data_IF_244333913859
#
_entry.id   IF_244333913859
#
_cell.length_a   1.000
_cell.length_b   1.000
_cell.length_c   1.000
_cell.angle_alpha   90.00
_cell.angle_beta   90.00
_cell.angle_gamma   90.00
#
_symmetry.space_group_name_H-M   'P 1'
#
loop_
_entity.id
_entity.type
_entity.pdbx_description
1 polymer ?
#
# COMPACT_ATOMS: atom_id res chain seq x y z
N UNK A 1 -10.58 -9.55 10.39
CA UNK A 1 -11.22 -10.02 9.09
C UNK A 1 -9.43 -10.50 7.75
N UNK A 2 -10.31 -11.24 6.95
CA UNK A 2 -9.36 -12.38 6.53
C UNK A 2 -8.34 -11.22 5.35
N UNK A 3 -8.77 -10.38 4.90
CA UNK A 3 -8.02 -9.00 4.07
C UNK A 3 -6.57 -8.60 4.92
N UNK A 4 -7.41 -8.04 5.75
CA UNK A 4 -6.20 -6.85 6.33
C UNK A 4 -5.73 -8.29 7.28
N UNK A 5 -5.62 -9.42 7.35
CA UNK A 5 -5.00 -10.73 8.20
C UNK A 5 -3.68 -10.92 7.17
N UNK A 6 -4.59 -11.41 5.67
CA UNK A 6 -3.64 -11.61 4.28
C UNK A 6 -2.56 -10.68 4.08
N UNK A 7 -2.76 -9.15 4.53
CA UNK A 7 -2.55 -7.98 3.95
C UNK A 7 -1.15 -7.62 4.78
N UNK A 8 -1.16 -8.13 6.14
CA UNK A 8 -0.21 -7.89 7.33
C UNK A 8 0.64 -8.72 7.08
N UNK A 9 0.46 -10.27 6.40
CA UNK A 9 1.35 -11.00 6.61
C UNK A 9 2.34 -11.15 5.84
N UNK A 10 1.43 -10.87 4.50
CA UNK A 10 2.09 -9.91 3.38
C UNK A 10 3.56 -9.64 3.55
N UNK A 11 3.22 -8.40 4.11
CA UNK A 11 3.96 -6.58 4.67
C UNK A 11 5.03 -7.79 5.73
N UNK A 12 4.45 -8.37 6.89
CA UNK A 12 5.72 -8.34 7.53
C UNK A 12 6.67 -9.55 6.89
N UNK A 13 5.94 -10.55 5.78
CA UNK A 13 7.20 -11.28 5.50
C UNK A 13 8.48 -10.77 4.51
N UNK A 14 7.92 -9.59 3.71
CA UNK A 14 8.51 -8.67 3.21
C UNK A 14 9.64 -8.07 3.71
N UNK A 15 11.14 -8.05 2.83
CA UNK A 15 12.20 -7.04 3.18
C UNK A 15 11.97 -5.15 2.96
N UNK A 16 11.01 -5.14 2.07
CA UNK A 16 10.59 -3.34 1.86
C UNK A 16 9.04 -3.69 1.26
N UNK A 17 8.27 -2.59 1.47
CA UNK A 17 6.98 -2.78 0.76
C UNK A 17 7.02 -1.34 0.44
N UNK A 18 6.44 -0.45 -0.88
CA UNK A 18 5.70 -0.11 -1.68
C UNK A 18 4.86 0.33 -1.70
N UNK A 19 3.92 1.24 -2.23
CA UNK A 19 2.74 1.33 -2.75
C UNK A 19 2.61 2.98 -2.86
N UNK A 20 1.40 2.99 -3.54
CA UNK A 20 0.03 4.18 -3.86
C UNK A 20 -1.22 3.39 -3.25
N UNK A 21 -1.76 3.88 -1.96
CA UNK A 21 -2.90 3.75 -1.52
C UNK A 21 -3.69 5.31 -1.02
N UNK A 22 -4.77 5.47 -1.74
CA UNK A 22 -4.96 7.02 -1.60
C UNK A 22 -5.37 7.28 -0.01
N UNK A 23 -6.08 6.24 0.45
CA UNK A 23 -6.33 6.70 2.07
C UNK A 23 -5.82 5.39 2.71
N UNK A 24 -4.83 5.40 3.18
CA UNK A 24 -4.05 4.31 4.34
C UNK A 24 -4.01 4.56 5.84
N UNK A 25 -5.35 4.27 6.46
CA UNK A 25 -5.59 4.89 8.25
C UNK A 25 -5.66 3.32 8.52
N UNK A 26 -5.50 1.93 8.12
CA UNK A 26 -6.11 0.98 8.98
C UNK A 26 -4.90 0.81 10.32
N UNK A 27 -4.98 0.40 11.36
CA UNK A 27 -3.71 0.58 12.23
C UNK A 27 -3.02 -0.60 12.53
N UNK A 28 -3.81 -1.47 11.95
CA UNK A 28 -3.11 -3.13 12.05
C UNK A 28 -2.21 -2.90 10.70
N UNK A 29 -2.34 -2.60 9.84
CA UNK A 29 -1.68 -2.34 8.34
C UNK A 29 -0.41 -0.92 8.50
N UNK A 30 -0.57 -0.16 9.40
CA UNK A 30 0.19 0.86 9.52
C UNK A 30 0.84 0.17 10.50
N UNK A 31 0.73 -0.72 11.56
CA UNK A 31 1.51 -1.15 12.51
C UNK A 31 2.64 -2.30 11.81
N UNK A 32 2.06 -2.67 10.85
CA UNK A 32 2.64 -3.82 10.24
C UNK A 32 4.26 -3.19 9.12
N UNK A 33 3.29 -2.09 8.36
CA UNK A 33 3.72 -1.35 7.42
C UNK A 33 5.36 -0.60 8.05
N UNK A 34 5.42 -0.33 9.97
CA UNK A 34 6.24 0.50 10.32
C UNK A 34 7.12 -0.46 10.94
N UNK A 35 6.99 -2.18 10.93
CA UNK A 35 8.08 -3.02 11.14
C UNK A 35 8.84 -3.08 9.79
N UNK A 36 8.85 -2.90 8.70
CA UNK A 36 9.78 -3.14 7.44
C UNK A 36 10.03 -1.89 6.93
N UNK A 37 10.66 -1.61 6.14
CA UNK A 37 11.07 -0.66 5.03
C UNK A 37 9.98 -0.26 4.38
N UNK A 38 9.43 0.57 4.68
CA UNK A 38 7.74 1.14 3.44
C UNK A 38 8.28 2.58 2.88
N UNK A 39 7.61 2.78 2.08
CA UNK A 39 7.55 4.15 1.08
C UNK A 39 6.07 3.84 0.54
N UNK A 40 4.90 4.99 0.95
CA UNK A 40 3.77 4.65 0.26
C UNK A 40 3.53 6.46 -0.27
N UNK A 41 3.38 6.22 -1.27
CA UNK A 41 2.72 7.35 -1.61
C UNK A 41 1.08 7.49 -1.40
N UNK A 42 0.07 8.61 -1.12
CA UNK A 42 -0.85 8.35 -0.76
C UNK A 42 -1.78 10.24 -1.67
N UNK A 43 -3.08 10.00 -1.29
CA UNK A 43 -3.79 11.44 -1.53
C UNK A 43 -4.00 12.50 0.26
N UNK A 44 -3.17 13.59 -0.32
CA UNK A 44 -2.58 15.20 0.46
C UNK A 44 -4.42 14.60 1.33
N UNK A 45 -4.68 14.64 2.49
CA UNK A 45 -5.41 14.39 3.19
C UNK A 45 -5.87 14.40 4.83
N UNK A 46 -6.22 14.89 5.38
CA UNK A 46 -5.98 15.01 6.70
C UNK A 46 -5.97 14.10 7.43
N UNK A 47 -7.01 12.95 6.50
CA UNK A 47 -7.40 11.12 7.65
C UNK A 47 -5.58 10.90 7.55
N UNK A 48 -4.99 10.77 6.65
CA UNK A 48 -4.00 10.21 6.23
C UNK A 48 -2.93 10.66 6.88
N UNK A 49 -2.88 11.99 8.02
CA UNK A 49 -2.13 12.65 8.88
C UNK A 49 -1.47 11.80 9.97
N UNK A 50 -0.99 11.03 10.06
CA UNK A 50 -0.49 10.07 11.37
C UNK A 50 0.68 10.11 11.63
N UNK A 51 1.78 10.15 13.12
CA UNK A 51 2.38 9.93 13.48
C UNK A 51 3.29 8.30 13.19
N UNK A 52 3.45 8.19 12.23
CA UNK A 52 4.51 6.68 12.29
C UNK A 52 5.20 6.38 11.54
N UNK A 53 6.43 5.98 11.78
CA UNK A 53 8.14 5.54 11.18
C UNK A 53 7.82 5.01 9.70
N UNK A 54 7.10 5.34 8.54
CA UNK A 54 6.83 5.41 7.36
C UNK A 54 7.28 6.03 6.69
N UNK A 55 7.40 6.13 5.49
CA UNK A 55 8.17 7.27 4.17
C UNK A 55 7.11 7.57 3.58
N UNK A 56 6.60 8.72 3.49
CA UNK A 56 5.02 9.35 2.62
C UNK A 56 5.41 10.20 2.06
N UNK A 57 4.94 10.38 0.85
CA UNK A 57 4.58 11.33 -0.69
C UNK A 57 3.38 11.64 -0.42
N UNK A 58 3.16 12.57 -0.27
CA UNK A 58 1.57 12.91 -0.57
C UNK A 58 1.50 14.07 -1.91
N UNK A 59 0.36 13.41 -2.98
CA UNK A 59 -0.39 13.13 -4.33
C UNK A 59 -2.02 14.18 -4.07
N UNK A 60 -2.11 15.16 -4.81
CA UNK A 60 -3.37 15.25 -5.09
C UNK A 60 -3.48 16.85 -4.49
N UNK A 61 -2.85 17.95 -5.21
CA UNK A 61 -3.14 18.85 -5.93
C UNK A 61 -3.82 19.44 -7.06
N UNK A 62 -4.88 20.03 -6.74
CA UNK A 62 -5.70 20.95 -7.88
C UNK A 62 -6.56 19.32 -8.55
N UNK A 63 -6.26 19.36 -9.80
CA UNK A 63 -6.80 18.70 -10.64
C UNK A 63 -6.47 16.96 -10.46
N UNK A 64 -4.95 16.98 -9.76
CA UNK A 64 -4.54 14.96 -9.82
C UNK A 64 -5.21 14.95 -8.70
N UNK A 65 -5.95 13.72 -8.51
CA UNK A 65 -6.04 12.79 -7.89
C UNK A 65 -5.25 11.66 -8.01
N UNK A 66 -4.50 11.51 -6.57
CA UNK A 66 -3.75 10.05 -6.71
C UNK A 66 -5.35 9.14 -6.08
N UNK A 67 -5.64 8.07 -7.32
CA UNK A 67 -6.55 7.02 -6.65
C UNK A 67 -5.85 5.64 -6.92
N UNK A 68 -5.05 5.01 -6.45
CA UNK A 68 -4.53 3.98 -7.10
C UNK A 68 -4.12 3.61 -5.62
N UNK A 69 -4.66 1.73 -5.55
CA UNK A 69 -4.88 0.98 -4.32
C UNK A 69 -4.03 0.03 -4.42
N UNK A 70 -3.16 -0.05 -4.56
CA UNK A 70 -1.83 -1.13 -4.63
C UNK A 70 -0.79 -1.25 -3.47
N UNK A 71 -0.36 -2.29 -3.10
CA UNK A 71 1.07 -2.82 -1.97
C UNK A 71 1.95 -3.54 -3.22
N UNK A 72 3.48 -3.04 -3.28
CA UNK A 72 4.21 -4.11 -3.77
C UNK A 72 5.06 -4.39 -2.44
N UNK A 73 5.54 -6.04 -2.59
CA UNK A 73 6.30 -6.36 -1.70
C UNK A 73 8.15 -6.56 -2.18
N UNK A 74 9.01 -6.56 -1.88
CA UNK A 74 10.15 -7.30 -1.96
C UNK A 74 10.74 -7.91 -0.99
N UNK A 75 11.74 -8.96 -1.71
CA UNK A 75 12.47 -9.87 -1.15
C UNK A 75 13.78 -9.54 -1.41
N UNK A 76 14.89 -10.47 -1.56
CA UNK A 76 16.36 -10.17 -1.88
C UNK A 76 16.48 -10.14 -3.47
N UNK A 77 15.45 -10.79 -3.66
CA UNK A 77 15.56 -10.73 -5.32
C UNK A 77 14.96 -9.49 -5.96
N UNK A 78 14.33 -8.78 -5.18
CA UNK A 78 13.50 -7.59 -6.08
C UNK A 78 11.83 -7.75 -5.96
N UNK A 79 11.03 -7.36 -6.90
CA UNK A 79 9.58 -6.81 -6.22
C UNK A 79 9.38 -8.55 -6.58
N UNK A 80 8.24 -8.95 -5.57
CA UNK A 80 7.99 -10.37 -5.17
C UNK A 80 6.32 -10.64 -5.54
N UNK A 81 6.03 -9.49 -4.68
CA UNK A 81 4.46 -9.75 -5.13
C UNK A 81 3.71 -8.07 -4.66
N UNK A 82 2.48 -8.38 -5.33
CA UNK A 82 1.57 -7.00 -5.76
C UNK A 82 0.23 -7.41 -5.01
N UNK A 83 -0.30 -6.21 -4.10
CA UNK A 83 -2.10 -6.52 -3.89
C UNK A 83 -2.39 -5.42 -4.60
N UNK A 84 -3.94 -5.80 -5.38
CA UNK A 84 -4.68 -4.50 -6.28
C UNK A 84 -6.07 -5.13 -5.41
N UNK A 85 -6.96 -3.86 -5.30
CA UNK A 85 -7.58 -4.14 -5.06
C UNK A 85 -8.69 -2.75 -5.28
N UNK A 86 -10.19 -2.74 -5.20
CA UNK A 86 -11.07 -1.49 -5.25
C UNK A 86 -11.23 -0.60 -3.56
N UNK A 87 -10.00 -1.23 -2.68
CA UNK A 87 -10.64 -0.64 -1.61
C UNK A 87 -8.94 0.29 -1.10
N UNK A 88 -9.79 1.50 -0.40
CA UNK A 88 -8.47 1.87 0.39
C UNK A 88 -8.46 1.29 1.85
N UNK A 89 -7.05 1.41 2.33
CA UNK A 89 -6.96 0.44 3.64
C UNK A 89 -7.10 1.52 4.92
N UNK A 90 -8.48 1.20 4.87
CA UNK A 90 -9.08 2.16 5.90
C UNK A 90 -9.85 1.43 7.00
N UNK A 91 -10.69 1.28 8.28
CA UNK A 91 -11.33 0.81 8.83
C UNK A 91 -12.87 0.70 8.30
N UNK A 92 -13.37 1.74 7.31
CA UNK A 92 -14.61 1.83 6.99
C UNK A 92 -14.28 0.44 5.60
N UNK A 93 -13.62 1.13 5.35
CA UNK A 93 -13.24 0.03 3.85
C UNK A 93 -13.13 -1.38 3.43
N UNK A 94 -13.06 -1.93 5.10
CA UNK A 94 -12.64 -3.23 5.33
C UNK A 94 -14.00 -3.92 5.90
N UNK A 95 -15.40 -2.82 6.16
CA UNK A 95 -16.96 -3.06 6.10
C UNK A 95 -17.08 -2.90 5.03
N UNK A 96 -16.74 -2.57 4.03
CA UNK A 96 -17.74 -2.36 2.45
C UNK A 96 -17.33 -3.44 1.64
N UNK A 97 -18.19 -3.88 0.68
CA UNK A 97 -18.19 -5.09 -0.05
C UNK A 97 -17.20 -4.42 -1.10
N UNK A 98 -15.49 -5.08 -0.46
CA UNK A 98 -14.55 -4.73 -1.40
C UNK A 98 -13.78 -5.95 -2.21
N UNK A 99 -12.71 -5.43 -2.99
CA UNK A 99 -12.03 -6.54 -3.43
C UNK A 99 -10.56 -6.58 -3.15
N UNK A 100 -9.90 -7.47 -3.05
CA UNK A 100 -8.58 -7.25 -2.91
C UNK A 100 -8.31 -8.96 -3.91
N UNK A 101 -6.95 -8.64 -4.71
CA UNK A 101 -6.34 -9.57 -5.43
C UNK A 101 -4.97 -9.23 -4.97
N UNK A 102 -4.24 -10.71 -4.64
CA UNK A 102 -2.51 -10.69 -4.43
C UNK A 102 -2.03 -11.55 -5.36
N UNK A 103 -1.24 -10.87 -6.19
CA UNK A 103 -0.54 -12.12 -7.01
C UNK A 103 0.98 -12.04 -6.71
N UNK A 104 1.45 -13.31 -6.45
CA UNK A 104 2.44 -13.89 -6.42
C UNK A 104 3.64 -13.43 -7.74
N UNK A 105 3.63 -12.31 -8.60
CA UNK A 105 4.41 -12.82 -9.58
C UNK A 105 5.42 -11.56 -9.92
N UNK A 106 6.48 -11.78 -10.01
CA UNK A 106 7.68 -10.90 -10.27
C UNK A 106 7.56 -10.21 -11.08
N UNK A 107 6.69 -10.20 -12.34
CA UNK A 107 6.83 -9.75 -13.68
C UNK A 107 5.56 -8.42 -13.62
N UNK A 108 4.53 -9.08 -12.91
CA UNK A 108 3.68 -7.71 -12.14
C UNK A 108 3.82 -7.32 -11.42
N UNK A 109 4.17 -7.67 -10.66
CA UNK A 109 4.76 -6.87 -9.36
C UNK A 109 6.07 -5.75 -9.48
N UNK A 110 6.94 -5.77 -10.47
CA UNK A 110 7.70 -5.43 -10.95
C UNK A 110 7.13 -4.03 -12.12
N UNK A 111 6.18 -4.11 -12.70
CA UNK A 111 5.21 -2.72 -13.68
C UNK A 111 5.05 -2.03 -12.13
N UNK A 112 3.93 -2.78 -11.38
CA UNK A 112 3.56 -1.63 -10.39
C UNK A 112 4.30 -1.04 -9.89
N UNK A 113 5.97 -1.37 -9.45
CA UNK A 113 6.68 -1.25 -8.92
C UNK A 113 7.64 -0.10 -9.54
N UNK A 114 7.40 0.15 -11.01
CA UNK A 114 8.02 1.63 -11.90
C UNK A 114 6.91 2.26 -12.03
N UNK A 115 5.68 2.10 -11.98
CA UNK A 115 4.48 2.79 -11.57
C UNK A 115 4.93 3.95 -10.17
N UNK A 116 4.99 3.26 -9.12
CA UNK A 116 5.57 3.74 -7.65
C UNK A 116 6.35 4.45 -8.14
N UNK A 117 7.38 4.16 -8.58
CA UNK A 117 8.78 4.94 -8.85
C UNK A 117 8.49 6.47 -9.40
N UNK A 118 7.62 6.09 -10.57
CA UNK A 118 7.13 7.18 -11.37
C UNK A 118 6.35 8.10 -10.50
N UNK A 119 6.15 7.83 -9.60
CA UNK A 119 5.14 8.79 -8.75
C UNK A 119 6.12 9.77 -7.32
N UNK A 120 7.40 8.41 -7.19
CA UNK A 120 7.77 8.90 -6.00
C UNK A 120 8.68 10.20 -6.58
#
# INVERSE_FOLDING_TARGET
MQMVATLCKLVSESEKVVGCVAWLTHPEVLSALERVDSTIVMTKHRSNRWKRRIKVKFIGKGRLLMHHKFLVGFDSAGPAWVSLGSFNVTKSAVTNLENMLVFRDRRLAKVFSKEFDRLI
#
